data_IF_455044019018
#
_entry.id   IF_455044019018
#
_cell.length_a   1.000
_cell.length_b   1.000
_cell.length_c   1.000
_cell.angle_alpha   90.00
_cell.angle_beta   90.00
_cell.angle_gamma   90.00
#
_symmetry.space_group_name_H-M   'P 1'
#
loop_
_entity.id
_entity.type
_entity.pdbx_description
1 polymer ?
#
# COMPACT_ATOMS: atom_id res chain seq x y z
N UNK A 1 8.88 2.91 -28.89
CA UNK A 1 8.77 3.38 -28.02
C UNK A 1 9.47 4.15 -27.35
N UNK A 2 8.81 5.31 -27.11
CA UNK A 2 9.73 7.06 -26.47
C UNK A 2 10.49 6.73 -25.51
N UNK A 3 11.36 7.12 -25.36
CA UNK A 3 12.87 6.91 -24.32
C UNK A 3 12.05 7.63 -23.01
N UNK A 4 11.71 8.58 -22.89
CA UNK A 4 10.47 9.32 -21.71
C UNK A 4 10.21 7.80 -21.00
N UNK A 5 8.92 7.52 -21.30
CA UNK A 5 8.41 5.60 -20.88
C UNK A 5 9.50 4.46 -20.89
N UNK A 6 10.14 4.76 -21.41
CA UNK A 6 11.35 3.81 -20.73
C UNK A 6 12.59 4.28 -19.62
N UNK A 7 12.86 5.45 -19.50
CA UNK A 7 13.25 6.12 -18.52
C UNK A 7 13.03 6.74 -16.89
N UNK A 8 11.43 6.87 -16.95
CA UNK A 8 10.46 6.73 -15.91
C UNK A 8 10.55 5.06 -15.77
N UNK A 9 10.10 4.28 -16.66
CA UNK A 9 10.04 2.99 -15.86
C UNK A 9 11.30 2.09 -15.10
N UNK A 10 12.53 2.75 -15.65
CA UNK A 10 13.84 2.05 -15.19
C UNK A 10 13.80 2.69 -13.87
N UNK A 11 13.47 4.18 -13.33
CA UNK A 11 13.24 4.84 -12.33
C UNK A 11 12.62 4.41 -10.98
N UNK A 12 11.06 3.72 -11.85
CA UNK A 12 10.49 2.59 -10.99
C UNK A 12 11.02 1.23 -10.18
N UNK A 13 11.47 1.18 -11.01
CA UNK A 13 12.22 -0.38 -11.11
C UNK A 13 13.46 -0.72 -9.96
N UNK A 14 14.02 0.53 -9.25
CA UNK A 14 15.02 0.55 -8.18
C UNK A 14 16.61 0.16 -9.11
N UNK A 15 16.11 0.07 -10.73
CA UNK A 15 17.99 0.12 -11.55
C UNK A 15 18.22 1.28 -11.14
N UNK A 16 19.51 0.96 -11.29
CA UNK A 16 20.31 2.88 -10.83
C UNK A 16 20.32 3.39 -11.74
N UNK A 17 19.41 4.73 -11.80
CA UNK A 17 19.34 5.74 -13.17
C UNK A 17 20.60 6.85 -12.65
N UNK A 18 21.64 6.85 -12.19
CA UNK A 18 23.43 7.05 -12.33
C UNK A 18 23.88 6.85 -13.41
N UNK A 19 23.79 5.50 -13.94
CA UNK A 19 24.32 5.38 -15.36
C UNK A 19 23.83 5.71 -16.59
N UNK A 20 23.06 6.78 -16.96
CA UNK A 20 23.03 7.06 -17.96
C UNK A 20 22.85 8.57 -18.12
N UNK A 21 23.77 9.06 -16.92
CA UNK A 21 23.80 10.79 -17.51
C UNK A 21 25.51 10.78 -18.65
N UNK A 22 24.49 10.77 -19.62
CA UNK A 22 25.44 10.91 -21.03
C UNK A 22 25.64 12.60 -21.60
N UNK A 23 25.43 13.62 -20.93
CA UNK A 23 25.04 14.80 -21.57
C UNK A 23 25.60 15.99 -20.78
N UNK A 24 26.69 15.92 -20.01
CA UNK A 24 27.30 17.39 -19.62
C UNK A 24 26.95 18.20 -18.99
N UNK A 25 27.38 19.24 -17.79
CA UNK A 25 27.17 20.23 -16.56
C UNK A 25 26.34 21.00 -17.28
N UNK A 26 25.27 21.79 -16.57
CA UNK A 26 25.74 23.13 -16.30
C UNK A 26 26.83 23.91 -16.29
N UNK A 27 27.25 24.66 -16.25
CA UNK A 27 28.28 25.57 -15.90
C UNK A 27 28.13 26.29 -15.08
N UNK A 28 28.36 26.68 -13.66
CA UNK A 28 28.21 27.38 -12.82
C UNK A 28 29.60 28.42 -12.95
N UNK A 29 29.29 29.80 -13.85
CA UNK A 29 30.63 30.51 -14.14
C UNK A 29 29.93 31.67 -13.22
N UNK A 30 30.75 32.55 -12.87
CA UNK A 30 31.26 33.52 -12.19
C UNK A 30 30.63 33.84 -10.46
N UNK A 31 31.53 33.50 -9.51
CA UNK A 31 31.01 34.40 -8.10
C UNK A 31 31.06 35.89 -8.87
N UNK A 32 30.77 36.98 -8.55
CA UNK A 32 31.73 37.94 -7.60
C UNK A 32 32.14 37.59 -6.22
N UNK A 33 33.29 37.20 -5.47
CA UNK A 33 33.64 37.73 -4.67
C UNK A 33 33.74 38.54 -3.90
N UNK A 34 34.05 38.87 -2.29
CA UNK A 34 34.67 40.40 -1.32
C UNK A 34 33.38 41.19 -1.07
N UNK A 35 33.36 41.87 -0.12
CA UNK A 35 34.38 41.18 1.37
C UNK A 35 33.60 41.72 2.59
N UNK A 36 33.54 40.97 3.40
CA UNK A 36 34.28 40.40 4.90
C UNK A 36 34.43 41.85 5.71
N UNK A 37 34.77 41.61 6.76
CA UNK A 37 34.53 42.21 8.50
C UNK A 37 33.11 42.53 8.74
N UNK A 38 32.50 41.76 10.02
CA UNK A 38 33.28 41.79 11.28
C UNK A 38 33.54 42.62 12.47
N UNK A 39 32.62 43.17 13.09
CA UNK A 39 32.62 42.81 14.94
C UNK A 39 31.81 42.70 15.88
N UNK A 40 31.83 41.87 17.10
CA UNK A 40 32.03 41.99 18.02
C UNK A 40 31.17 43.55 18.76
N UNK A 41 30.26 42.99 19.56
CA UNK A 41 30.60 42.39 21.04
C UNK A 41 29.76 42.46 22.04
N UNK A 42 29.43 41.27 23.00
CA UNK A 42 28.59 40.83 23.84
C UNK A 42 28.05 42.02 24.60
N UNK A 43 27.33 41.94 25.77
CA UNK A 43 27.33 40.92 26.81
C UNK A 43 25.57 39.79 27.25
N UNK A 44 25.55 38.53 28.03
CA UNK A 44 25.34 38.29 28.74
C UNK A 44 24.28 39.42 30.20
N UNK A 45 23.65 38.85 31.26
CA UNK A 45 23.78 37.81 32.15
C UNK A 45 22.07 37.40 31.72
N UNK A 46 21.25 36.04 32.49
CA UNK A 46 21.85 34.96 33.33
C UNK A 46 20.90 34.12 33.15
N UNK A 47 20.71 32.77 34.39
CA UNK A 47 20.49 31.76 33.87
C UNK A 47 19.54 31.01 35.09
N UNK A 48 19.14 29.77 35.74
CA UNK A 48 18.11 29.24 36.71
C UNK A 48 18.66 29.05 38.11
N UNK A 49 18.47 28.38 39.12
CA UNK A 49 16.84 28.19 39.05
C UNK A 49 16.22 27.81 40.56
N UNK A 50 15.00 27.19 40.51
CA UNK A 50 14.41 27.33 41.69
C UNK A 50 13.50 25.93 41.55
N UNK A 51 13.62 24.64 42.45
CA UNK A 51 12.61 23.53 42.75
C UNK A 51 12.37 23.41 44.73
N UNK A 52 11.31 22.81 43.59
CA UNK A 52 10.46 22.48 45.03
C UNK A 52 9.28 21.46 45.36
N UNK A 53 9.73 20.44 45.25
CA UNK A 53 8.30 19.17 45.60
C UNK A 53 7.83 19.24 47.17
N UNK A 54 6.37 19.80 47.26
CA UNK A 54 5.37 19.36 48.45
C UNK A 54 4.44 18.71 47.47
N UNK A 55 3.46 17.82 47.79
CA UNK A 55 3.00 16.72 49.15
C UNK A 55 1.94 16.64 49.52
N UNK A 56 0.62 15.92 49.63
CA UNK A 56 -0.32 15.86 50.36
C UNK A 56 -1.34 17.10 50.54
N UNK A 57 -2.57 16.21 50.30
CA UNK A 57 -3.87 16.58 51.15
C UNK A 57 -4.43 16.04 50.73
N UNK A 58 -5.00 14.43 50.18
CA UNK A 58 -5.42 13.50 51.51
C UNK A 58 -7.65 13.66 51.09
N UNK A 59 -7.35 12.70 50.65
CA UNK A 59 -9.08 12.13 49.87
C UNK A 59 -9.52 10.69 50.31
N UNK A 60 -9.62 9.92 51.48
CA UNK A 60 -9.24 8.77 51.41
C UNK A 60 -10.60 8.03 52.50
N UNK A 61 -10.71 7.08 52.57
CA UNK A 61 -11.93 6.28 52.91
C UNK A 61 -12.91 5.33 52.18
N UNK A 62 -13.73 4.48 51.88
CA UNK A 62 -13.49 3.00 52.16
C UNK A 62 -13.42 1.81 51.51
N UNK A 63 -12.84 0.94 52.10
CA UNK A 63 -13.15 -0.58 51.27
C UNK A 63 -14.01 -1.50 52.34
N UNK A 64 -14.92 -1.82 52.10
CA UNK A 64 -15.07 -3.11 53.46
C UNK A 64 -14.55 -4.56 52.82
N UNK A 65 -14.02 -5.42 53.75
CA UNK A 65 -13.58 -6.75 53.32
C UNK A 65 -14.38 -7.60 53.67
N UNK A 66 -14.53 -8.87 52.56
CA UNK A 66 -15.15 -10.04 53.13
C UNK A 66 -13.87 -10.70 52.63
N UNK A 67 -13.70 -12.30 53.37
CA UNK A 67 -12.44 -12.74 53.09
C UNK A 67 -13.05 -14.61 52.30
N UNK A 68 -12.33 -15.76 51.56
CA UNK A 68 -12.96 -16.25 50.94
C UNK A 68 -13.28 -17.59 51.41
N UNK A 69 -14.01 -18.88 50.78
CA UNK A 69 -14.23 -19.88 51.40
C UNK A 69 -13.14 -20.16 50.22
N UNK A 70 -12.65 -21.71 50.95
CA UNK A 70 -11.70 -23.00 50.12
C UNK A 70 -11.74 -23.10 48.61
N UNK A 71 -10.79 -23.87 48.24
CA UNK A 71 -10.61 -24.45 47.15
C UNK A 71 -11.09 -25.49 46.75
N UNK A 72 -11.67 -26.13 45.86
CA UNK A 72 -11.87 -27.29 45.31
C UNK A 72 -11.28 -27.59 43.91
N UNK A 73 -11.13 -28.83 43.69
CA UNK A 73 -10.01 -29.35 42.78
C UNK A 73 -10.84 -29.55 41.68
N UNK A 74 -9.70 -29.33 40.24
CA UNK A 74 -10.10 -29.69 39.15
C UNK A 74 -11.19 -29.89 38.31
N UNK A 75 -11.74 -29.63 37.47
CA UNK A 75 -12.01 -29.51 36.36
C UNK A 75 -11.38 -28.68 35.32
N UNK A 76 -10.42 -29.51 34.92
CA UNK A 76 -10.13 -28.61 33.34
C UNK A 76 -11.29 -28.75 32.05
N UNK A 77 -12.39 -27.86 32.60
CA UNK A 77 -13.17 -27.58 31.43
C UNK A 77 -12.21 -26.61 30.82
N UNK A 78 -11.53 -27.17 29.60
CA UNK A 78 -11.01 -27.01 28.35
C UNK A 78 -12.06 -26.12 27.93
N UNK A 79 -11.92 -24.58 27.86
CA UNK A 79 -12.09 -23.50 27.01
C UNK A 79 -11.98 -24.49 25.49
N UNK A 80 -12.96 -24.00 25.15
CA UNK A 80 -13.12 -24.42 23.52
C UNK A 80 -12.49 -23.22 22.66
N UNK A 81 -11.43 -23.36 22.15
CA UNK A 81 -10.21 -22.61 21.70
C UNK A 81 -11.35 -22.01 20.21
N UNK A 82 -11.51 -20.96 20.67
CA UNK A 82 -12.85 -20.19 19.18
C UNK A 82 -11.90 -20.98 18.13
N UNK A 83 -12.95 -20.72 16.97
CA UNK A 83 -12.23 -21.28 15.56
C UNK A 83 -11.29 -20.23 15.05
N UNK A 84 -10.56 -20.74 14.47
CA UNK A 84 -9.62 -20.23 14.37
C UNK A 84 -9.48 -18.44 13.37
N UNK A 85 -8.65 -17.45 13.31
CA UNK A 85 -9.26 -16.05 13.01
C UNK A 85 -9.80 -15.88 12.12
N UNK A 86 -11.21 -15.52 11.94
CA UNK A 86 -12.08 -15.37 10.91
C UNK A 86 -11.47 -14.72 10.02
N UNK A 87 -10.81 -15.28 8.82
CA UNK A 87 -9.93 -14.93 7.54
C UNK A 87 -10.55 -13.92 7.05
N UNK A 88 -10.63 -12.81 6.63
CA UNK A 88 -10.90 -11.75 6.30
C UNK A 88 -10.24 -11.83 4.89
N UNK A 89 -10.50 -10.56 4.43
CA UNK A 89 -9.90 -10.21 2.86
C UNK A 89 -9.54 -8.66 3.08
N UNK A 90 -8.58 -7.99 3.12
CA UNK A 90 -8.50 -6.57 2.98
C UNK A 90 -7.76 -6.29 1.66
N UNK A 91 -8.10 -5.36 1.58
CA UNK A 91 -7.58 -5.11 -0.32
C UNK A 91 -7.68 -3.66 -0.58
N UNK A 92 -6.44 -3.05 -1.36
CA UNK A 92 -6.17 -1.79 -1.61
C UNK A 92 -6.50 -1.23 -3.19
N UNK A 93 -7.71 -0.75 -3.75
CA UNK A 93 -8.38 -0.20 -4.70
C UNK A 93 -7.38 1.25 -5.06
N UNK A 94 -7.15 1.29 -6.39
CA UNK A 94 -6.00 2.28 -6.42
C UNK A 94 -6.44 2.98 -8.20
N UNK A 95 -7.41 3.76 -8.24
CA UNK A 95 -7.53 4.48 -9.31
C UNK A 95 -5.94 5.59 -9.84
N UNK A 96 -5.26 5.04 -10.71
CA UNK A 96 -4.24 6.06 -11.51
C UNK A 96 -4.69 6.12 -12.95
N UNK A 97 -4.44 7.12 -13.16
CA UNK A 97 -4.73 7.84 -14.93
C UNK A 97 -6.72 6.74 -15.39
N UNK A 98 -5.59 5.83 -16.55
CA UNK A 98 -6.84 5.05 -16.97
C UNK A 98 -7.12 3.70 -16.53
N UNK A 99 -6.16 3.59 -15.43
CA UNK A 99 -5.63 1.91 -14.82
C UNK A 99 -6.59 1.81 -13.61
N UNK A 100 -7.42 0.84 -13.36
CA UNK A 100 -7.67 0.66 -11.64
C UNK A 100 -6.99 -0.39 -10.88
N UNK A 101 -6.05 -0.30 -10.30
CA UNK A 101 -5.29 -1.28 -9.75
C UNK A 101 -5.62 -1.39 -8.16
N UNK A 102 -5.69 -3.34 -8.24
CA UNK A 102 -6.34 -3.58 -7.14
C UNK A 102 -5.75 -4.94 -6.60
N UNK A 103 -5.18 -4.66 -5.10
CA UNK A 103 -3.88 -5.55 -4.38
C UNK A 103 -4.20 -5.66 -3.25
N UNK A 104 -3.53 -6.97 -2.79
CA UNK A 104 -3.71 -6.66 -1.16
C UNK A 104 -3.34 -5.39 -0.05
N UNK A 105 -4.52 -5.30 0.90
CA UNK A 105 -3.63 -4.23 1.78
C UNK A 105 -2.43 -4.30 2.16
N UNK A 106 -2.11 -2.92 2.01
CA UNK A 106 -0.34 -3.64 2.53
C UNK A 106 -0.11 -3.26 3.79
N UNK A 107 1.11 -3.93 4.38
CA UNK A 107 0.79 -3.78 6.40
C UNK A 107 1.54 -2.11 6.59
N UNK A 108 1.24 -1.98 7.54
CA UNK A 108 1.36 -0.76 8.33
C UNK A 108 2.66 0.07 7.84
N UNK A 109 2.88 0.68 7.29
CA UNK A 109 4.11 2.06 6.49
C UNK A 109 4.32 1.17 5.93
N UNK A 110 4.04 0.60 4.84
CA UNK A 110 4.58 0.03 3.15
C UNK A 110 3.78 1.30 2.49
N UNK A 111 2.62 1.44 2.46
CA UNK A 111 1.41 2.01 1.82
C UNK A 111 2.00 3.09 0.64
N UNK A 112 2.64 4.09 1.49
CA UNK A 112 3.44 5.12 0.56
C UNK A 112 4.41 4.22 -0.82
N UNK A 113 5.40 3.41 -0.83
CA UNK A 113 5.85 2.92 -1.47
C UNK A 113 4.87 2.16 -2.44
N UNK A 114 4.07 1.01 -1.68
CA UNK A 114 3.12 1.27 -2.76
C UNK A 114 2.49 1.70 -4.04
N UNK A 115 1.80 2.67 -3.21
CA UNK A 115 1.20 4.06 -4.11
C UNK A 115 2.52 4.74 -4.84
N UNK A 116 3.71 5.15 -4.85
CA UNK A 116 4.53 5.59 -5.60
C UNK A 116 5.44 4.33 -6.66
N UNK A 117 5.09 3.23 -6.26
CA UNK A 117 5.15 2.22 -7.36
C UNK A 117 4.27 2.41 -8.38
N UNK A 118 2.91 2.24 -7.85
CA UNK A 118 1.71 2.16 -8.43
C UNK A 118 1.51 3.51 -9.46
N UNK A 119 1.91 4.71 -9.25
CA UNK A 119 1.82 6.02 -10.55
C UNK A 119 3.29 6.04 -10.96
N UNK A 120 4.01 5.14 -10.87
CA UNK A 120 4.78 4.71 -11.83
C UNK A 120 4.91 3.81 -12.91
N UNK A 121 4.30 2.90 -12.53
CA UNK A 121 3.86 1.56 -13.46
C UNK A 121 2.61 2.78 -14.25
N UNK A 122 1.63 2.93 -13.58
CA UNK A 122 0.54 3.59 -14.01
C UNK A 122 1.26 4.78 -15.48
N UNK A 123 2.28 5.69 -15.08
CA UNK A 123 3.07 6.18 -15.88
C UNK A 123 3.77 5.28 -17.25
N UNK A 124 4.37 4.32 -16.66
CA UNK A 124 5.14 3.70 -17.49
C UNK A 124 3.87 2.81 -18.79
N UNK A 125 2.75 2.55 -18.39
CA UNK A 125 0.98 2.00 -19.22
C UNK A 125 1.06 3.06 -20.17
N UNK A 126 0.79 4.55 -19.34
CA UNK A 126 -0.27 5.61 -19.76
C UNK A 126 0.79 6.92 -20.63
N UNK A 127 2.00 7.03 -20.57
CA UNK A 127 2.57 8.23 -20.47
C UNK A 127 2.98 9.61 -19.70
N UNK A 128 1.14 9.85 -19.17
CA UNK A 128 0.56 10.58 -18.07
C UNK A 128 1.42 10.31 -16.44
N UNK A 129 1.12 12.07 -16.15
CA UNK A 129 1.83 11.89 -14.79
C UNK A 129 0.55 11.94 -13.81
N UNK A 130 0.30 10.65 -12.39
CA UNK A 130 -0.44 10.66 -12.46
C UNK A 130 -0.40 10.88 -10.40
N UNK A 131 -1.71 11.60 -10.16
CA UNK A 131 -2.05 10.94 -8.46
C UNK A 131 -2.73 10.01 -8.01
N UNK A 132 -2.31 8.65 -7.51
CA UNK A 132 -2.99 7.45 -7.10
C UNK A 132 -3.72 8.30 -5.67
N UNK A 133 -4.77 7.52 -5.58
CA UNK A 133 -5.89 7.90 -4.52
C UNK A 133 -6.02 6.36 -3.75
N UNK A 134 -5.83 5.72 -2.62
CA UNK A 134 -6.32 4.68 -2.45
C UNK A 134 -7.45 4.64 -1.76
N UNK A 135 -7.88 3.50 -2.31
CA UNK A 135 -9.08 2.91 -1.56
C UNK A 135 -9.37 1.74 -0.77
N UNK A 136 -8.98 1.66 0.45
CA UNK A 136 -9.33 0.41 1.52
C UNK A 136 -10.48 -0.04 1.46
N UNK A 137 -10.22 -1.71 1.49
CA UNK A 137 -11.92 -2.40 1.69
C UNK A 137 -11.08 -3.44 2.43
N UNK A 138 -12.44 -3.51 3.04
CA UNK A 138 -11.54 -4.66 4.41
C UNK A 138 -13.28 -5.42 4.59
N UNK A 139 -13.23 -6.77 4.30
CA UNK A 139 -14.22 -7.53 4.55
C UNK A 139 -13.85 -8.96 5.43
N UNK A 140 -14.84 -9.44 6.67
CA UNK A 140 -16.14 -9.32 6.77
C UNK A 140 -16.50 -7.70 7.53
N UNK A 141 -17.49 -6.99 7.74
CA UNK A 141 -17.97 -6.13 8.58
C UNK A 141 -17.86 -7.28 9.73
N UNK A 142 -17.31 -6.71 11.09
CA UNK A 142 -17.04 -7.18 12.31
C UNK A 142 -18.44 -7.45 12.64
N UNK A 143 -18.35 -9.17 13.18
CA UNK A 143 -19.35 -9.99 13.11
C UNK A 143 -20.40 -10.50 12.73
N UNK A 144 -20.19 -10.30 10.87
CA UNK A 144 -20.76 -10.94 10.31
C UNK A 144 -19.49 -12.24 9.68
N UNK A 145 -19.83 -13.29 9.28
CA UNK A 145 -19.31 -14.57 8.76
C UNK A 145 -19.02 -13.82 7.44
N UNK A 146 -17.03 -14.39 7.04
CA UNK A 146 -16.44 -14.50 5.79
C UNK A 146 -17.13 -14.83 4.84
N UNK A 147 -18.02 -14.47 3.44
CA UNK A 147 -18.36 -15.11 2.24
C UNK A 147 -17.80 -14.48 1.33
N UNK A 148 -17.18 -15.08 0.16
CA UNK A 148 -16.26 -14.80 -0.81
C UNK A 148 -17.12 -14.25 -1.71
N UNK A 149 -18.48 -14.55 -1.83
CA UNK A 149 -19.41 -14.21 -3.06
C UNK A 149 -20.14 -12.86 -2.75
N UNK A 150 -20.44 -12.34 -1.32
CA UNK A 150 -20.95 -10.98 -0.73
C UNK A 150 -19.73 -10.06 -0.86
N UNK A 151 -18.22 -11.02 -0.15
CA UNK A 151 -17.09 -9.91 -0.61
C UNK A 151 -16.57 -9.58 -1.73
N UNK A 152 -16.80 -10.68 -2.82
CA UNK A 152 -16.86 -9.77 -4.58
C UNK A 152 -17.56 -8.91 -4.92
N UNK A 153 -18.53 -9.12 -4.45
CA UNK A 153 -19.56 -8.29 -5.09
C UNK A 153 -20.33 -7.05 -3.99
N UNK A 154 -19.40 -7.32 -3.04
CA UNK A 154 -18.92 -5.34 -2.83
C UNK A 154 -18.00 -5.02 -2.99
N UNK A 155 -16.89 -5.51 -3.85
CA UNK A 155 -16.05 -4.66 -4.21
C UNK A 155 -16.32 -4.56 -5.87
N UNK A 156 -16.40 -4.94 -6.60
CA UNK A 156 -17.93 -4.88 -7.67
C UNK A 156 -18.56 -3.72 -7.45
N UNK A 157 -19.55 -3.29 -6.27
CA UNK A 157 -20.14 -2.35 -6.01
C UNK A 157 -19.31 -1.19 -5.80
N UNK A 158 -18.37 -1.38 -5.58
CA UNK A 158 -16.79 -0.11 -4.67
C UNK A 158 -16.47 0.36 -6.16
N UNK A 159 -15.95 -1.10 -7.14
CA UNK A 159 -15.49 -0.55 -8.66
C UNK A 159 -16.32 0.15 -9.63
N UNK A 160 -18.04 -0.20 -9.25
CA UNK A 160 -18.65 0.69 -10.06
C UNK A 160 -18.98 1.99 -9.57
N UNK A 161 -18.96 2.02 -8.25
CA UNK A 161 -19.24 3.89 -7.86
C UNK A 161 -18.10 4.09 -7.99
N UNK A 162 -16.48 3.82 -7.82
CA UNK A 162 -15.47 4.73 -8.12
C UNK A 162 -15.51 5.11 -9.59
N UNK A 163 -16.05 4.24 -10.77
CA UNK A 163 -16.13 4.55 -12.13
C UNK A 163 -17.46 6.23 -12.78
N UNK A 164 -18.05 5.53 -11.53
CA UNK A 164 -19.10 6.99 -11.47
C UNK A 164 -17.95 8.22 -11.99
N UNK A 165 -17.50 8.28 -10.89
CA UNK A 165 -15.96 9.04 -10.80
C UNK A 165 -14.80 9.27 -11.47
N UNK A 166 -14.53 8.05 -11.98
CA UNK A 166 -13.46 8.40 -12.71
C UNK A 166 -13.54 7.21 -13.99
N UNK A 167 -13.01 7.74 -15.04
CA UNK A 167 -12.69 7.01 -16.40
C UNK A 167 -11.55 5.47 -15.95
N UNK A 168 -11.64 4.56 -15.61
CA UNK A 168 -10.73 3.38 -16.08
C UNK A 168 -10.99 2.38 -16.89
N UNK A 169 -10.29 2.02 -18.21
CA UNK A 169 -10.57 1.32 -18.78
C UNK A 169 -9.44 -0.07 -19.33
N UNK A 170 -8.82 0.04 -17.80
CA UNK A 170 -8.36 -1.33 -17.60
C UNK A 170 -8.06 -1.66 -15.73
N UNK A 171 -8.00 -2.82 -15.58
CA UNK A 171 -8.23 -3.22 -14.23
C UNK A 171 -6.76 -3.95 -14.54
N UNK A 172 -5.95 -3.96 -13.32
CA UNK A 172 -4.95 -4.79 -12.77
C UNK A 172 -5.19 -4.88 -11.69
N UNK A 173 -5.34 -6.82 -11.17
CA UNK A 173 -5.12 -7.69 -10.54
C UNK A 173 -3.79 -7.65 -9.82
N UNK A 174 -3.63 -7.49 -8.30
CA UNK A 174 -1.96 -7.41 -8.29
C UNK A 174 -2.29 -8.47 -6.81
N UNK A 175 -1.24 -9.73 -7.06
CA UNK A 175 -1.57 -11.07 -5.97
C UNK A 175 -2.41 -11.72 -5.83
N UNK A 176 -2.24 -13.01 -5.44
CA UNK A 176 -3.07 -14.12 -5.09
C UNK A 176 -4.09 -13.79 -4.38
N UNK A 177 -4.45 -13.10 -3.21
CA UNK A 177 -5.58 -12.69 -2.46
C UNK A 177 -6.60 -11.93 -3.43
N UNK A 178 -6.11 -10.83 -3.95
CA UNK A 178 -7.04 -10.23 -5.28
C UNK A 178 -7.53 -11.15 -6.13
N UNK A 179 -6.91 -11.87 -6.53
CA UNK A 179 -7.20 -12.67 -7.79
C UNK A 179 -8.19 -13.65 -6.92
N UNK A 180 -7.51 -14.23 -5.94
CA UNK A 180 -8.64 -15.47 -5.07
C UNK A 180 -10.04 -14.83 -4.98
N UNK A 181 -10.21 -13.10 -4.59
CA UNK A 181 -11.97 -13.05 -4.46
C UNK A 181 -12.45 -13.04 -5.71
N UNK A 182 -11.94 -12.04 -6.93
CA UNK A 182 -12.19 -11.42 -7.73
C UNK A 182 -12.66 -12.07 -8.64
N UNK A 183 -11.49 -13.68 -8.63
CA UNK A 183 -11.83 -14.85 -10.10
C UNK A 183 -11.76 -15.95 -9.38
N UNK A 184 -12.26 -15.93 -8.00
CA UNK A 184 -12.03 -17.30 -7.49
C UNK A 184 -10.98 -18.16 -7.62
N UNK A 185 -9.57 -17.82 -8.19
CA UNK A 185 -8.50 -18.67 -8.65
C UNK A 185 -7.46 -19.05 -6.83
N UNK A 186 -7.16 -20.27 -6.89
CA UNK A 186 -6.49 -20.31 -6.24
C UNK A 186 -4.73 -20.25 -6.86
N UNK A 187 -4.31 -20.50 -5.88
CA UNK A 187 -2.46 -20.78 -5.69
C UNK A 187 -2.00 -21.50 -6.95
N UNK A 188 -2.51 -22.41 -7.43
CA UNK A 188 -2.03 -22.91 -9.13
C UNK A 188 -2.22 -22.13 -9.97
N UNK A 189 -3.45 -21.73 -9.97
CA UNK A 189 -4.05 -20.63 -11.00
C UNK A 189 -3.08 -19.69 -11.18
N UNK A 190 -2.72 -18.54 -9.99
CA UNK A 190 -2.80 -17.92 -9.97
C UNK A 190 -0.82 -17.86 -9.94
N UNK A 191 -0.51 -18.61 -9.80
CA UNK A 191 1.08 -19.59 -10.32
C UNK A 191 1.11 -19.67 -11.65
N UNK A 192 0.53 -20.04 -12.43
CA UNK A 192 -0.14 -20.83 -13.85
C UNK A 192 -0.76 -19.78 -14.95
N UNK A 193 -0.79 -18.56 -14.30
CA UNK A 193 -2.04 -17.40 -15.10
C UNK A 193 -1.12 -17.13 -16.40
N UNK A 194 -1.69 -16.99 -17.05
CA UNK A 194 -1.32 -16.54 -18.33
C UNK A 194 -0.98 -14.37 -18.35
N UNK A 195 -0.22 -14.39 -19.14
CA UNK A 195 0.13 -12.58 -19.35
C UNK A 195 -0.65 -12.41 -19.98
N UNK A 196 -1.77 -12.67 -20.10
CA UNK A 196 -3.00 -11.64 -21.50
C UNK A 196 -4.50 -10.86 -20.18
N UNK A 197 -4.91 -10.09 -21.01
CA UNK A 197 -6.58 -9.33 -20.51
C UNK A 197 -7.17 -10.69 -20.75
N UNK A 198 -8.21 -10.55 -19.73
CA UNK A 198 -9.10 -11.50 -19.67
C UNK A 198 -10.71 -10.68 -19.48
N UNK A 199 -11.74 -11.03 -19.62
CA UNK A 199 -13.23 -10.28 -19.68
C UNK A 199 -13.69 -11.05 -18.15
N UNK A 200 -13.91 -10.56 -17.25
CA UNK A 200 -14.51 -10.83 -16.19
C UNK A 200 -16.36 -10.85 -15.88
N UNK A 201 -16.80 -11.34 -15.47
CA UNK A 201 -18.72 -11.09 -15.10
C UNK A 201 -19.03 -10.18 -14.22
N UNK A 202 -18.82 -8.99 -14.59
CA UNK A 202 -19.28 -8.00 -13.17
C UNK A 202 -18.29 -6.89 -13.84
N UNK A 203 -17.48 -7.11 -14.33
CA UNK A 203 -16.09 -5.60 -14.68
C UNK A 203 -16.08 -5.95 -16.59
N UNK A 204 -16.63 -4.62 -16.87
CA UNK A 204 -16.70 -4.49 -17.83
C UNK A 204 -15.40 -4.04 -18.86
N UNK A 205 -14.39 -3.41 -18.12
CA UNK A 205 -12.76 -3.20 -18.52
C UNK A 205 -12.05 -4.48 -18.24
N UNK A 206 -11.27 -5.17 -19.43
CA UNK A 206 -10.52 -5.50 -19.77
C UNK A 206 -9.62 -5.79 -18.02
N UNK A 207 -9.20 -7.14 -17.80
CA UNK A 207 -8.82 -7.68 -16.67
C UNK A 207 -7.74 -7.90 -16.80
N UNK A 208 -6.00 -7.80 -15.86
CA UNK A 208 -4.96 -8.54 -16.32
C UNK A 208 -4.74 -9.09 -14.76
N UNK A 209 -4.18 -10.02 -14.64
CA UNK A 209 -3.26 -10.74 -13.08
C UNK A 209 -1.73 -10.40 -13.25
N UNK A 210 -1.10 -9.88 -12.25
CA UNK A 210 0.13 -10.01 -12.18
C UNK A 210 0.67 -10.14 -10.71
N UNK A 211 1.86 -9.61 -10.57
CA UNK A 211 2.36 -9.93 -8.80
C UNK A 211 1.85 -8.79 -7.95
N UNK A 212 1.96 -8.80 -6.58
CA UNK A 212 1.52 -8.20 -5.50
C UNK A 212 2.71 -7.23 -5.48
N UNK A 213 2.01 -5.40 -5.37
CA UNK A 213 3.41 -4.43 -5.44
C UNK A 213 3.96 -5.08 -3.98
N UNK A 214 3.30 -5.23 -2.66
CA UNK A 214 4.21 -5.75 -1.77
C UNK A 214 5.35 -6.86 -2.40
N UNK A 215 5.14 -8.15 -3.45
CA UNK A 215 6.50 -8.76 -4.12
C UNK A 215 7.45 -7.79 -4.88
N UNK A 216 6.92 -7.26 -5.74
CA UNK A 216 7.41 -6.01 -6.35
C UNK A 216 8.69 -4.70 -5.52
N UNK A 217 8.29 -4.81 -4.71
CA UNK A 217 8.69 -3.58 -4.03
C UNK A 217 10.28 -4.78 -3.27
N UNK A 218 9.88 -6.16 -3.00
CA UNK A 218 11.00 -6.27 -2.46
C UNK A 218 11.94 -7.35 -3.18
N UNK A 219 11.41 -7.69 -4.73
CA UNK A 219 12.20 -8.46 -5.67
C UNK A 219 12.17 -8.09 -7.29
N UNK A 220 12.95 -7.48 -7.59
CA UNK A 220 13.41 -6.98 -9.05
C UNK A 220 12.98 -8.06 -10.45
N UNK A 221 13.30 -9.30 -10.36
CA UNK A 221 12.53 -10.25 -10.87
C UNK A 221 11.52 -10.16 -11.22
N UNK A 222 10.45 -10.28 -10.19
CA UNK A 222 9.00 -9.87 -10.00
C UNK A 222 8.35 -8.77 -11.19
N UNK A 223 9.02 -7.43 -10.46
CA UNK A 223 8.67 -6.58 -11.82
C UNK A 223 9.06 -6.86 -13.09
N UNK A 224 10.52 -7.37 -13.45
CA UNK A 224 10.29 -7.66 -14.38
C UNK A 224 9.34 -8.40 -15.23
N UNK A 225 9.05 -9.45 -14.39
CA UNK A 225 7.77 -10.03 -15.00
C UNK A 225 6.23 -10.02 -14.99
N UNK A 226 6.38 -9.01 -14.36
CA UNK A 226 5.02 -8.03 -14.45
C UNK A 226 4.90 -6.87 -15.37
N UNK A 227 6.28 -6.93 -15.67
CA UNK A 227 6.40 -5.84 -17.08
C UNK A 227 5.83 -6.55 -18.11
N UNK A 228 6.42 -7.79 -18.58
CA UNK A 228 6.09 -8.56 -19.58
C UNK A 228 4.44 -9.02 -19.54
N UNK A 229 4.14 -9.27 -18.63
CA UNK A 229 2.46 -9.33 -18.22
C UNK A 229 1.79 -7.94 -18.84
N UNK A 230 2.07 -7.19 -18.61
CA UNK A 230 1.11 -5.75 -18.49
C UNK A 230 1.68 -5.56 -20.10
N UNK A 231 2.47 -6.15 -20.92
CA UNK A 231 3.07 -5.53 -22.09
C UNK A 231 2.51 -6.84 -23.10
N UNK A 232 2.33 -7.66 -22.75
CA UNK A 232 1.41 -9.23 -23.43
C UNK A 232 0.11 -8.86 -23.32
N UNK A 233 -0.90 -8.41 -21.60
CA UNK A 233 -1.79 -8.01 -21.49
C UNK A 233 -2.40 -6.63 -22.67
N UNK A 234 -1.51 -5.84 -23.41
CA UNK A 234 -1.62 -4.83 -24.21
C UNK A 234 -1.71 -5.15 -25.48
N UNK A 235 -0.92 -6.07 -25.86
CA UNK A 235 -1.25 -6.39 -27.54
C UNK A 235 -2.40 -7.91 -27.86
N UNK A 236 -2.86 -8.30 -27.00
CA UNK A 236 -3.85 -9.24 -27.14
C UNK A 236 -5.19 -8.61 -27.34
N UNK A 237 -5.15 -6.82 -27.39
CA UNK A 237 -6.44 -5.95 -27.38
C UNK A 237 -7.10 -6.10 -28.77
N UNK A 238 -6.72 -6.78 -30.01
CA UNK A 238 -7.27 -6.18 -31.51
C UNK A 238 -7.56 -7.40 -32.01
#
# INVERSE_FOLDING_TARGET
MEESLRLAYLAAMDIPVWLLRAADPVLLEDEPEQHASAHTEALETAAPPGAHRARDLLGSSASPRIAPPRAVTERARSVPQGPAEESGCALLLVPAGYTLFIDQAPPQGSERRVLELIAALAFAIGGGRVAPQPYPFAWPPRGVAYDRAQARDAVLGLMAKLRESRRFEQVIVMGEQAAALLLGWNGEQYRARESRSQRVPGIDAPLLVTHSAAGLLENPLLKRASWADIQAGRSGGV
#
